data_IF_063129612041
#
_entry.id   IF_063129612041
#
_cell.length_a   1.000
_cell.length_b   1.000
_cell.length_c   1.000
_cell.angle_alpha   90.00
_cell.angle_beta   90.00
_cell.angle_gamma   90.00
#
_symmetry.space_group_name_H-M   'P 1'
#
loop_
_entity.id
_entity.type
_entity.pdbx_description
1 polymer ?
#
# COMPACT_ATOMS: atom_id res chain seq x y z
N UNK A 1 -0.67 -2.77 6.74
CA UNK A 1 -1.78 -2.31 6.26
C UNK A 1 -1.95 -3.56 4.88
N UNK A 2 -1.33 -4.10 3.70
CA UNK A 2 -2.32 -5.18 2.84
C UNK A 2 -2.07 -6.47 3.86
N UNK A 3 -1.63 -6.55 4.82
CA UNK A 3 -1.67 -7.91 5.32
C UNK A 3 -2.44 -7.86 6.59
N UNK A 4 -3.47 -6.25 7.17
CA UNK A 4 -4.30 -6.20 7.88
C UNK A 4 -5.43 -6.41 7.06
N UNK A 5 -5.29 -5.72 5.68
CA UNK A 5 -7.06 -6.27 4.85
C UNK A 5 -6.97 -7.70 4.35
N UNK A 6 -5.53 -8.46 4.16
CA UNK A 6 -5.36 -9.34 3.62
C UNK A 6 -5.20 -9.46 1.98
N UNK A 7 -4.68 -10.18 1.71
CA UNK A 7 -4.47 -10.12 0.49
C UNK A 7 -5.82 -11.21 -1.02
N UNK A 8 -6.71 -12.02 -0.17
CA UNK A 8 -7.56 -12.59 -0.33
C UNK A 8 -8.71 -11.42 -0.56
N UNK A 9 -8.97 -10.60 0.33
CA UNK A 9 -10.50 -9.37 -0.14
C UNK A 9 -9.59 -8.45 -1.09
N UNK A 10 -8.51 -8.57 -1.20
CA UNK A 10 -7.82 -7.19 -1.83
C UNK A 10 -8.10 -8.10 -3.30
N UNK A 11 -7.84 -9.11 -3.64
CA UNK A 11 -8.35 -9.86 -4.76
C UNK A 11 -9.80 -9.93 -4.62
N UNK A 12 -10.08 -10.22 -4.29
CA UNK A 12 -12.11 -9.70 -4.43
C UNK A 12 -12.66 -8.02 -4.94
N UNK A 13 -11.77 -7.16 -4.15
CA UNK A 13 -11.86 -5.98 -4.63
C UNK A 13 -11.53 -5.52 -5.75
N UNK A 14 -10.42 -6.29 -6.41
CA UNK A 14 -9.94 -6.13 -7.69
C UNK A 14 -9.57 -7.36 -8.70
N UNK A 15 -9.46 -7.10 -9.56
CA UNK A 15 -9.12 -8.10 -10.79
C UNK A 15 -7.98 -8.87 -10.32
N UNK A 16 -7.14 -8.05 -9.73
CA UNK A 16 -5.57 -8.54 -9.83
C UNK A 16 -5.51 -9.77 -8.49
N UNK A 17 -5.03 -11.14 -9.32
CA UNK A 17 -4.77 -12.58 -8.41
C UNK A 17 -4.49 -12.14 -6.74
N UNK A 18 -4.67 -12.82 -5.62
CA UNK A 18 -4.31 -13.04 -4.69
C UNK A 18 -2.43 -13.20 -4.53
N UNK A 19 -1.80 -14.28 -5.30
CA UNK A 19 -0.40 -14.41 -5.09
C UNK A 19 0.49 -13.30 -5.67
N UNK A 20 -0.48 -12.17 -6.64
CA UNK A 20 0.36 -10.90 -6.80
C UNK A 20 0.08 -9.99 -5.69
N UNK A 21 -1.01 -9.96 -4.79
CA UNK A 21 -1.24 -8.45 -3.62
C UNK A 21 -0.63 -9.78 -2.34
N UNK A 22 0.22 -10.71 -2.82
CA UNK A 22 1.08 -11.41 -1.77
C UNK A 22 3.05 -11.15 -1.71
N UNK A 23 2.64 -11.35 -3.28
CA UNK A 23 3.94 -10.71 -4.00
C UNK A 23 4.68 -8.69 -3.31
N UNK A 24 3.18 -8.08 -3.89
CA UNK A 24 3.18 -6.85 -3.66
C UNK A 24 3.09 -6.48 -1.90
N UNK A 25 2.57 -7.43 -1.03
CA UNK A 25 2.76 -6.92 0.55
C UNK A 25 4.21 -7.72 1.07
N UNK A 26 4.89 -8.02 0.04
CA UNK A 26 6.18 -8.65 0.24
C UNK A 26 7.56 -7.68 -0.10
N UNK A 27 7.28 -6.98 -1.23
CA UNK A 27 7.44 -5.34 -1.84
C UNK A 27 8.43 -6.54 -2.99
N UNK A 28 8.28 -7.86 -3.08
CA UNK A 28 8.69 -8.98 -4.66
C UNK A 28 8.50 -8.22 -5.45
N UNK A 29 7.23 -7.01 -5.74
CA UNK A 29 6.51 -6.71 -7.10
C UNK A 29 6.25 -5.64 -7.38
N UNK A 30 6.63 -4.61 -8.00
CA UNK A 30 5.86 -3.35 -8.26
C UNK A 30 4.42 -3.56 -8.73
N UNK A 31 3.94 -2.41 -7.68
CA UNK A 31 2.34 -1.96 -7.72
C UNK A 31 2.15 -1.40 -9.15
N UNK A 32 1.10 -1.86 -9.53
CA UNK A 32 0.51 -1.34 -10.84
C UNK A 32 -0.60 -0.66 -10.58
N UNK A 33 -0.95 -0.02 -11.89
CA UNK A 33 -2.10 1.32 -11.57
C UNK A 33 -3.60 0.82 -11.22
N UNK A 34 -3.95 -0.31 -11.53
CA UNK A 34 -5.03 -0.82 -10.70
C UNK A 34 -4.78 -0.88 -9.21
N UNK A 35 -3.63 -1.80 -9.17
CA UNK A 35 -3.58 -2.14 -7.93
C UNK A 35 -3.25 -0.65 -6.87
N UNK A 36 -2.28 0.01 -7.37
CA UNK A 36 -2.71 1.35 -6.93
C UNK A 36 -4.23 1.83 -6.80
N UNK A 37 -5.01 2.08 -7.41
CA UNK A 37 -6.47 2.51 -7.09
C UNK A 37 -7.26 2.37 -6.22
N UNK A 38 -6.74 0.31 -6.31
CA UNK A 38 -7.40 0.18 -4.68
C UNK A 38 -6.81 0.48 -3.46
N UNK A 39 -5.41 0.83 -3.45
CA UNK A 39 -4.91 0.76 -2.41
C UNK A 39 -5.08 2.18 -2.00
N UNK A 40 -5.55 3.15 -2.92
CA UNK A 40 -5.70 4.45 -2.47
C UNK A 40 -7.27 4.75 -2.28
N UNK A 41 -8.38 3.57 -2.67
CA UNK A 41 -9.66 3.99 -2.05
C UNK A 41 -9.34 2.99 -0.85
N UNK A 42 -8.84 2.55 -0.24
CA UNK A 42 -8.45 1.53 1.12
C UNK A 42 -7.70 2.75 1.63
N UNK A 43 -6.53 3.19 1.48
CA UNK A 43 -5.77 3.96 2.22
C UNK A 43 -5.03 5.31 1.35
N UNK A 44 -6.05 5.83 1.79
CA UNK A 44 -5.69 7.73 0.59
C UNK A 44 -4.59 8.26 1.38
N UNK A 45 -4.18 7.85 2.48
CA UNK A 45 -3.07 8.36 3.32
C UNK A 45 -1.83 8.01 2.91
N UNK A 46 -1.65 7.12 1.81
CA UNK A 46 -1.10 6.64 0.93
C UNK A 46 -0.84 6.81 -0.35
N UNK A 47 -1.64 7.83 -1.02
CA UNK A 47 -1.58 8.05 -2.17
C UNK A 47 -0.85 8.21 -2.83
N UNK A 48 -0.04 9.62 -2.58
CA UNK A 48 1.11 9.66 -3.11
C UNK A 48 2.57 9.15 -3.44
N UNK A 49 2.80 7.54 -2.38
CA UNK A 49 3.30 7.14 -2.00
C UNK A 49 3.27 6.05 -3.21
N UNK A 50 2.34 5.39 -3.11
CA UNK A 50 2.00 4.45 -4.21
C UNK A 50 2.06 4.53 -5.83
N UNK A 51 1.55 6.39 -5.91
CA UNK A 51 1.28 6.68 -7.57
C UNK A 51 2.98 6.76 -7.66
N UNK A 52 4.00 7.63 -6.91
CA UNK A 52 5.10 8.35 -7.27
C UNK A 52 6.39 7.85 -6.34
N UNK A 53 5.80 7.01 -5.81
CA UNK A 53 6.86 6.63 -4.26
C UNK A 53 7.71 7.51 -3.66
N UNK A 54 6.99 8.73 -3.73
CA UNK A 54 7.18 9.96 -2.92
C UNK A 54 6.09 9.99 -1.57
N UNK A 55 6.88 10.42 -0.40
CA UNK A 55 6.06 10.62 0.52
C UNK A 55 6.22 12.10 0.94
N UNK A 56 4.95 12.34 1.52
CA UNK A 56 4.61 13.95 2.08
C UNK A 56 3.87 14.42 3.53
N UNK A 57 4.92 13.59 4.28
CA UNK A 57 4.21 14.03 6.09
C UNK A 57 3.74 15.40 6.41
N UNK A 58 4.16 15.92 6.27
CA UNK A 58 4.03 17.71 6.17
C UNK A 58 2.10 17.97 5.99
N UNK A 59 1.74 16.91 4.76
CA UNK A 59 0.54 16.76 4.26
C UNK A 59 -0.40 15.93 4.40
N UNK A 60 0.29 14.99 5.38
CA UNK A 60 -0.49 13.70 6.12
C UNK A 60 -0.48 12.21 5.26
N UNK A 61 0.31 12.74 4.21
CA UNK A 61 0.38 11.71 2.86
C UNK A 61 1.59 10.83 3.09
N UNK A 62 1.56 9.87 3.87
CA UNK A 62 2.85 9.13 4.31
C UNK A 62 3.33 7.41 3.26
N UNK A 63 3.87 6.78 3.93
CA UNK A 63 4.41 5.18 3.54
C UNK A 63 4.33 4.26 4.97
N UNK A 64 3.91 3.33 4.42
CA UNK A 64 3.56 2.02 6.09
C UNK A 64 4.79 2.11 6.08
N UNK A 65 6.23 1.83 5.55
CA UNK A 65 7.96 2.07 6.08
C UNK A 65 8.07 3.38 6.65
N UNK A 66 7.89 4.17 6.51
CA UNK A 66 8.16 5.36 7.16
C UNK A 66 6.53 5.69 8.46
N UNK A 67 5.68 5.22 8.39
CA UNK A 67 5.51 5.05 9.57
C UNK A 67 5.53 3.85 10.64
N UNK A 68 5.79 2.93 10.37
CA UNK A 68 6.91 2.04 10.92
C UNK A 68 7.79 2.22 12.10
N UNK A 69 8.83 2.94 11.00
CA UNK A 69 9.86 3.54 11.60
C UNK A 69 10.12 4.98 12.47
N UNK A 70 8.70 5.52 12.09
CA UNK A 70 8.37 6.73 12.85
C UNK A 70 7.93 6.19 14.18
N UNK A 71 7.39 4.89 13.92
CA UNK A 71 6.78 4.63 15.76
C UNK A 71 7.51 3.39 16.16
N UNK A 72 8.40 3.20 15.92
CA UNK A 72 9.32 2.12 16.23
C UNK A 72 10.74 3.35 17.36
N UNK A 73 10.57 5.08 17.52
CA UNK A 73 11.43 5.69 17.86
C UNK A 73 11.24 6.18 19.30
N UNK A 74 10.57 5.52 20.34
CA UNK A 74 9.97 6.10 21.37
C UNK A 74 9.90 4.62 22.29
#
# INVERSE_FOLDING_TARGET
MIKTVGPKRLSQLSDTDHSRWLNVSKGAVRVSTEEIDVLVKLYPKYALWLASGQISPGIGQTSPDYDEANQSSE
#
